data_IF_514151985068
#
_entry.id   IF_514151985068
#
_cell.length_a   1.000
_cell.length_b   1.000
_cell.length_c   1.000
_cell.angle_alpha   90.00
_cell.angle_beta   90.00
_cell.angle_gamma   90.00
#
_symmetry.space_group_name_H-M   'P 1'
#
loop_
_entity.id
_entity.type
_entity.pdbx_description
1 polymer ?
#
# COMPACT_ATOMS: atom_id res chain seq x y z
N UNK A 1 26.38 -16.02 40.19
CA UNK A 1 26.01 -15.25 41.54
C UNK A 1 26.17 -15.96 42.55
N UNK A 2 27.28 -15.12 43.43
CA UNK A 2 27.20 -16.04 44.56
C UNK A 2 26.79 -16.01 45.89
N UNK A 3 26.35 -17.21 46.86
CA UNK A 3 25.07 -17.82 47.33
C UNK A 3 25.24 -18.57 48.07
N UNK A 4 26.09 -18.62 49.07
CA UNK A 4 26.62 -20.14 49.89
C UNK A 4 25.21 -20.01 50.57
N UNK A 5 24.67 -21.23 51.58
CA UNK A 5 23.48 -20.93 52.69
C UNK A 5 23.67 -22.53 53.86
N UNK A 6 24.99 -22.16 54.48
CA UNK A 6 24.92 -22.96 55.81
C UNK A 6 23.71 -23.02 56.49
N UNK A 7 23.16 -23.80 56.98
CA UNK A 7 22.16 -24.47 58.50
C UNK A 7 22.41 -25.60 58.47
N UNK A 8 22.34 -26.26 59.17
CA UNK A 8 22.39 -27.36 60.20
C UNK A 8 21.37 -27.35 60.87
N UNK A 9 20.44 -28.33 61.53
CA UNK A 9 20.08 -28.62 62.64
C UNK A 9 19.48 -30.05 63.19
N UNK A 10 20.16 -30.94 63.66
CA UNK A 10 19.17 -31.91 64.47
C UNK A 10 17.67 -32.60 64.34
N UNK A 11 17.53 -33.60 64.49
CA UNK A 11 16.55 -33.86 65.18
C UNK A 11 15.01 -34.36 65.13
N UNK A 12 14.75 -35.62 64.88
CA UNK A 12 13.42 -35.76 65.33
C UNK A 12 12.68 -37.09 64.88
N UNK A 13 13.57 -38.16 66.04
CA UNK A 13 13.06 -39.70 66.10
C UNK A 13 11.83 -39.55 66.68
N UNK A 14 11.18 -41.19 66.98
CA UNK A 14 9.71 -41.06 67.58
C UNK A 14 8.33 -41.49 67.16
N UNK A 15 7.59 -41.94 66.92
CA UNK A 15 5.96 -41.80 66.14
C UNK A 15 5.42 -42.98 65.74
N UNK A 16 6.28 -44.61 66.26
CA UNK A 16 5.15 -46.26 66.26
C UNK A 16 4.27 -45.45 66.76
N UNK A 17 2.77 -45.76 66.00
CA UNK A 17 1.44 -45.32 66.65
C UNK A 17 0.53 -45.43 65.16
N UNK A 18 -0.22 -46.99 65.28
CA UNK A 18 -0.75 -47.59 64.11
C UNK A 18 -1.31 -48.53 63.52
N UNK A 19 -0.88 -49.69 64.25
CA UNK A 19 -1.48 -51.04 63.86
C UNK A 19 -2.69 -51.50 63.88
N UNK A 20 -3.41 -50.73 63.62
CA UNK A 20 -5.07 -50.79 63.40
C UNK A 20 -5.71 -49.99 61.78
N UNK A 21 -4.60 -49.60 60.78
CA UNK A 21 -5.17 -49.06 59.65
C UNK A 21 -4.36 -50.09 58.53
N UNK A 22 -3.96 -51.50 58.66
CA UNK A 22 -3.32 -52.41 57.80
C UNK A 22 -3.76 -52.55 56.47
N UNK A 23 -5.13 -53.11 57.16
CA UNK A 23 -6.01 -53.43 55.70
C UNK A 23 -6.38 -52.62 54.97
N UNK A 24 -7.19 -51.40 55.27
CA UNK A 24 -7.18 -50.03 55.11
C UNK A 24 -6.53 -49.21 53.78
N UNK A 25 -5.11 -48.93 54.82
CA UNK A 25 -3.74 -48.63 53.52
C UNK A 25 -3.30 -49.77 52.63
N UNK A 26 -3.35 -50.78 53.13
CA UNK A 26 -2.61 -52.24 52.10
C UNK A 26 -3.64 -52.04 50.95
N UNK A 27 -5.10 -51.86 51.38
CA UNK A 27 -6.24 -51.98 50.11
C UNK A 27 -6.36 -50.76 49.34
N UNK A 28 -5.96 -49.63 50.20
CA UNK A 28 -5.63 -48.52 49.48
C UNK A 28 -4.50 -48.17 48.59
N UNK A 29 -3.01 -48.90 48.85
CA UNK A 29 -1.58 -49.37 48.12
C UNK A 29 -2.29 -49.92 46.73
N UNK A 30 -2.83 -50.79 46.97
CA UNK A 30 -3.47 -52.04 46.13
C UNK A 30 -4.08 -51.86 45.23
N UNK A 31 -4.77 -50.92 45.21
CA UNK A 31 -5.85 -50.12 44.61
C UNK A 31 -5.65 -48.94 44.08
N UNK A 32 -4.57 -48.15 43.86
CA UNK A 32 -4.04 -47.10 43.50
C UNK A 32 -3.16 -47.35 42.43
N UNK A 33 -2.35 -48.26 42.37
CA UNK A 33 -1.71 -49.00 41.29
C UNK A 33 -3.01 -49.15 40.19
N UNK A 34 -4.45 -49.89 40.51
CA UNK A 34 -5.25 -50.12 39.64
C UNK A 34 -5.96 -48.97 39.45
N UNK A 35 -6.08 -48.18 40.25
CA UNK A 35 -6.79 -46.62 39.75
C UNK A 35 -6.15 -45.50 38.68
N UNK A 36 -4.65 -45.77 39.03
CA UNK A 36 -3.61 -45.49 37.82
C UNK A 36 -3.74 -45.84 36.28
N UNK A 37 -3.84 -47.11 36.65
CA UNK A 37 -4.17 -47.73 35.14
C UNK A 37 -5.43 -47.31 34.39
N UNK A 38 -6.63 -46.90 35.36
CA UNK A 38 -7.78 -46.39 34.43
C UNK A 38 -7.25 -45.27 33.90
N UNK A 39 -7.08 -44.32 35.05
CA UNK A 39 -6.65 -42.73 34.61
C UNK A 39 -5.31 -42.67 33.18
N UNK A 40 -4.71 -44.23 33.31
CA UNK A 40 -3.41 -43.53 32.17
C UNK A 40 -4.46 -44.01 30.65
N UNK A 41 -5.26 -45.18 30.57
CA UNK A 41 -6.22 -45.55 30.06
C UNK A 41 -7.09 -44.25 29.56
N UNK A 42 -7.67 -43.46 30.12
CA UNK A 42 -8.29 -41.86 29.98
C UNK A 42 -7.44 -41.34 29.77
N UNK A 43 -6.44 -40.76 29.92
CA UNK A 43 -5.49 -40.16 29.18
C UNK A 43 -5.06 -40.32 28.02
N UNK A 44 -4.58 -41.71 27.83
CA UNK A 44 -4.57 -42.31 26.26
C UNK A 44 -5.61 -41.90 25.40
N UNK A 45 -6.72 -42.29 25.59
CA UNK A 45 -8.11 -41.97 24.74
C UNK A 45 -8.22 -40.23 24.92
N UNK A 46 -7.79 -39.68 25.69
CA UNK A 46 -7.88 -38.16 25.27
C UNK A 46 -6.69 -37.84 24.65
N UNK A 47 -5.43 -38.15 24.96
CA UNK A 47 -4.28 -37.95 24.04
C UNK A 47 -4.56 -38.36 22.47
N UNK A 48 -5.22 -39.65 22.23
CA UNK A 48 -5.69 -39.74 20.94
C UNK A 48 -6.58 -39.17 20.32
N UNK A 49 -7.75 -38.64 21.08
CA UNK A 49 -8.67 -37.64 20.65
C UNK A 49 -8.31 -36.15 19.92
N UNK A 50 -7.11 -35.72 20.74
CA UNK A 50 -6.38 -34.45 20.66
C UNK A 50 -5.59 -34.89 19.42
N UNK A 51 -4.85 -35.79 19.34
CA UNK A 51 -4.26 -35.89 18.22
C UNK A 51 -5.01 -36.51 16.73
N UNK A 52 -6.29 -36.71 17.15
CA UNK A 52 -7.15 -36.84 15.76
C UNK A 52 -7.76 -35.20 15.38
N UNK A 53 -7.74 -34.43 16.63
CA UNK A 53 -8.50 -33.23 16.72
C UNK A 53 -7.20 -32.56 15.22
N UNK A 54 -5.99 -32.81 15.72
CA UNK A 54 -5.03 -32.51 15.36
C UNK A 54 -4.77 -33.10 13.72
N UNK A 55 -5.14 -34.18 13.21
CA UNK A 55 -4.63 -34.65 11.96
C UNK A 55 -6.17 -34.10 11.08
N UNK A 56 -7.13 -33.52 12.06
CA UNK A 56 -8.45 -33.26 11.07
C UNK A 56 -7.82 -31.74 10.84
N UNK A 57 -7.27 -30.76 11.55
CA UNK A 57 -6.80 -29.43 11.55
C UNK A 57 -6.00 -29.93 10.81
N UNK A 58 -4.93 -30.29 10.66
CA UNK A 58 -4.17 -30.61 9.68
C UNK A 58 -4.52 -30.83 7.99
N UNK A 59 -5.49 -31.70 8.16
CA UNK A 59 -6.10 -32.04 6.25
C UNK A 59 -6.92 -30.86 6.42
N UNK A 60 -7.60 -29.87 7.16
CA UNK A 60 -8.45 -29.05 6.90
C UNK A 60 -7.31 -27.56 6.20
N UNK A 61 -6.34 -27.69 7.87
CA UNK A 61 -5.11 -26.29 7.20
C UNK A 61 -4.49 -26.79 5.49
N UNK A 62 -4.18 -28.02 5.31
CA UNK A 62 -3.48 -28.35 3.89
C UNK A 62 -4.72 -28.54 2.78
N UNK A 63 -5.73 -28.96 3.05
CA UNK A 63 -6.74 -28.22 1.77
C UNK A 63 -7.02 -26.76 1.69
N UNK A 64 -7.19 -26.10 2.67
CA UNK A 64 -7.16 -24.26 2.44
C UNK A 64 -5.87 -24.15 1.77
N UNK A 65 -4.51 -24.55 2.09
CA UNK A 65 -3.35 -24.22 1.70
C UNK A 65 -3.45 -24.45 0.43
N UNK A 66 -3.59 -25.71 -0.40
CA UNK A 66 -3.98 -26.03 -1.78
C UNK A 66 -5.39 -25.45 -2.38
N UNK A 67 -6.06 -24.75 -2.01
CA UNK A 67 -7.48 -24.07 -2.74
C UNK A 67 -6.26 -22.47 -2.58
N UNK A 68 -5.97 -21.98 -1.53
CA UNK A 68 -5.23 -20.91 -1.86
C UNK A 68 -4.39 -20.81 -3.02
N UNK A 69 -3.60 -22.08 -3.11
CA UNK A 69 -2.71 -21.96 -4.50
C UNK A 69 -3.51 -22.10 -5.62
N UNK A 70 -4.83 -22.66 -5.89
CA UNK A 70 -5.63 -22.31 -7.06
C UNK A 70 -6.05 -21.25 -7.17
N UNK A 71 -5.82 -20.12 -6.21
CA UNK A 71 -6.49 -18.69 -6.30
C UNK A 71 -5.45 -18.22 -6.76
N UNK A 72 -4.00 -18.17 -6.35
CA UNK A 72 -3.16 -17.73 -6.53
C UNK A 72 -2.67 -18.15 -8.45
N UNK A 73 -3.20 -19.59 -8.96
CA UNK A 73 -2.68 -19.90 -9.96
C UNK A 73 -3.92 -19.24 -10.75
N UNK A 74 -4.60 -18.94 -10.31
CA UNK A 74 -6.13 -18.02 -11.06
C UNK A 74 -5.26 -16.74 -11.34
N UNK A 75 -5.16 -15.99 -10.40
CA UNK A 75 -4.27 -14.55 -10.82
C UNK A 75 -3.17 -14.64 -11.57
N UNK A 76 -2.28 -15.76 -11.71
CA UNK A 76 -1.15 -15.77 -11.90
C UNK A 76 -1.64 -15.62 -13.70
N UNK A 77 -2.26 -16.58 -13.91
CA UNK A 77 -2.77 -16.98 -15.45
C UNK A 77 -3.08 -15.71 -15.78
N UNK A 78 -4.06 -14.69 -15.10
CA UNK A 78 -4.54 -13.46 -15.62
C UNK A 78 -3.08 -12.43 -16.08
N UNK A 79 -2.17 -12.32 -14.70
CA UNK A 79 -1.11 -11.76 -15.20
C UNK A 79 0.11 -12.51 -16.70
N UNK A 80 0.14 -13.61 -16.42
CA UNK A 80 0.29 -14.26 -18.37
C UNK A 80 0.04 -13.84 -18.81
N UNK A 81 -1.70 -13.83 -19.34
CA UNK A 81 -2.81 -13.04 -20.67
C UNK A 81 -2.07 -11.72 -20.69
N UNK A 82 -1.76 -10.84 -19.55
CA UNK A 82 -1.32 -9.40 -19.67
C UNK A 82 -0.11 -9.36 -20.27
N UNK A 83 0.60 -10.24 -20.18
CA UNK A 83 2.14 -9.73 -20.90
C UNK A 83 1.97 -10.88 -22.10
N UNK A 84 1.05 -11.22 -22.66
CA UNK A 84 0.54 -11.58 -24.06
C UNK A 84 -0.22 -10.54 -24.71
N UNK A 85 -1.01 -9.86 -23.62
CA UNK A 85 -1.76 -8.59 -24.43
C UNK A 85 -0.70 -7.33 -24.61
N UNK A 86 0.33 -7.49 -24.09
CA UNK A 86 0.88 -6.34 -24.46
C UNK A 86 1.98 -6.45 -25.17
N UNK A 87 2.16 -7.84 -26.06
CA UNK A 87 2.69 -8.05 -26.72
C UNK A 87 2.20 -7.90 -27.65
N UNK A 88 0.73 -8.14 -27.79
CA UNK A 88 -0.35 -8.22 -28.87
C UNK A 88 -0.29 -6.84 -29.05
N UNK A 89 -0.56 -5.87 -28.24
CA UNK A 89 -0.80 -4.16 -28.28
C UNK A 89 0.49 -3.44 -28.98
N UNK A 90 1.39 -4.18 -28.46
CA UNK A 90 2.82 -3.35 -29.32
C UNK A 90 2.34 -3.55 -30.98
N UNK A 91 2.16 -5.24 -31.12
CA UNK A 91 2.18 -5.39 -32.83
C UNK A 91 1.08 -4.51 -32.92
N UNK A 92 -0.14 -4.45 -32.37
CA UNK A 92 -1.16 -3.81 -32.77
C UNK A 92 -0.92 -1.85 -32.90
N UNK A 93 -0.40 -1.93 -32.42
CA UNK A 93 0.37 -0.01 -32.32
C UNK A 93 0.69 0.20 -33.82
N UNK A 94 2.14 -1.25 -33.85
CA UNK A 94 2.27 -0.67 -34.84
C UNK A 94 2.06 -1.46 -36.18
N UNK A 95 1.04 -2.06 -36.60
CA UNK A 95 0.04 -2.71 -37.41
C UNK A 95 -0.91 -0.98 -37.61
N UNK A 96 -1.08 -0.48 -36.51
CA UNK A 96 -2.17 0.74 -37.10
C UNK A 96 -1.32 2.11 -37.60
N UNK A 97 -0.32 2.07 -36.26
CA UNK A 97 1.06 2.99 -37.15
C UNK A 97 0.87 3.20 -38.73
N UNK A 98 1.20 1.87 -39.34
CA UNK A 98 1.57 1.22 -40.74
C UNK A 98 0.48 1.46 -41.38
N UNK A 99 -0.94 1.19 -40.95
CA UNK A 99 -2.27 1.45 -41.77
C UNK A 99 -2.35 2.89 -41.92
N UNK A 100 -2.49 3.79 -40.54
CA UNK A 100 -2.43 5.01 -41.23
C UNK A 100 -1.56 6.00 -42.03
N UNK A 101 -0.32 5.84 -42.14
CA UNK A 101 0.62 6.09 -42.65
C UNK A 101 0.08 6.03 -44.01
N UNK A 102 -0.45 4.67 -44.29
CA UNK A 102 -0.67 4.27 -45.16
C UNK A 102 -2.00 5.03 -46.13
N UNK A 103 -3.27 4.81 -45.07
CA UNK A 103 -4.34 5.34 -45.21
C UNK A 103 -3.96 6.99 -45.49
N UNK A 104 -3.30 7.32 -44.65
CA UNK A 104 -3.27 9.15 -45.10
C UNK A 104 -1.80 9.09 -46.04
N UNK A 105 -1.85 7.87 -47.33
CA UNK A 105 -0.95 8.26 -48.38
C UNK A 105 0.36 9.22 -48.35
N UNK A 106 1.05 9.28 -46.90
CA UNK A 106 2.63 9.97 -46.57
C UNK A 106 3.42 8.75 -46.56
N UNK A 107 3.28 7.44 -47.02
CA UNK A 107 3.98 6.35 -46.86
C UNK A 107 3.69 5.90 -48.23
N UNK A 108 4.42 5.90 -49.61
CA UNK A 108 4.52 5.06 -50.71
C UNK A 108 5.31 3.75 -50.12
N UNK A 109 4.61 2.59 -50.54
CA UNK A 109 5.25 1.21 -50.66
C UNK A 109 6.48 1.58 -50.99
N UNK A 110 7.49 1.55 -49.63
CA UNK A 110 8.74 1.72 -50.63
C UNK A 110 9.84 0.20 -51.24
N UNK A 111 8.94 0.71 -52.80
CA UNK A 111 9.96 0.31 -54.30
C UNK A 111 11.47 1.14 -53.68
N UNK A 112 12.19 1.20 -52.32
CA UNK A 112 13.31 1.67 -51.87
C UNK A 112 14.33 0.55 -52.62
N UNK A 113 13.57 -0.74 -52.84
CA UNK A 113 15.18 -1.66 -53.55
C UNK A 113 15.11 -1.03 -55.06
N UNK A 114 14.03 -1.16 -55.94
CA UNK A 114 13.49 -0.91 -57.20
C UNK A 114 14.64 0.78 -57.35
N UNK A 115 14.14 2.02 -56.65
CA UNK A 115 14.31 3.29 -56.36
C UNK A 115 16.10 3.08 -56.27
N UNK A 116 16.62 2.44 -55.27
CA UNK A 116 18.61 1.80 -54.85
C UNK A 116 18.84 0.74 -56.17
N UNK A 117 18.54 0.41 -56.55
CA UNK A 117 19.16 -0.35 -58.09
C UNK A 117 19.03 0.52 -59.02
N UNK A 118 17.84 1.50 -59.41
CA UNK A 118 17.62 2.24 -60.66
C UNK A 118 19.06 3.03 -60.65
N UNK A 119 18.88 3.43 -59.00
CA UNK A 119 20.37 4.69 -58.59
C UNK A 119 21.49 4.30 -59.15
N UNK A 120 22.30 2.49 -58.11
CA UNK A 120 23.06 1.76 -58.48
C UNK A 120 23.68 1.59 -59.82
N UNK A 121 22.51 1.34 -60.67
CA UNK A 121 22.71 1.07 -61.96
C UNK A 121 23.15 2.21 -63.01
N UNK A 122 22.41 3.66 -63.00
CA UNK A 122 22.86 4.81 -62.97
C UNK A 122 24.21 5.35 -62.31
N UNK A 123 25.05 4.73 -61.47
CA UNK A 123 26.04 5.15 -60.92
C UNK A 123 27.11 4.59 -61.68
N UNK A 124 27.84 5.74 -62.88
CA UNK A 124 29.14 5.36 -63.43
C UNK A 124 30.52 5.06 -62.88
N UNK A 125 30.64 3.68 -62.76
CA UNK A 125 32.35 3.28 -62.27
C UNK A 125 32.81 3.52 -62.49
N UNK A 126 33.06 4.92 -61.87
CA UNK A 126 34.84 5.10 -61.78
C UNK A 126 35.81 4.37 -60.46
N UNK A 127 36.67 4.07 -61.31
CA UNK A 127 37.49 2.56 -61.19
C UNK A 127 37.92 2.95 -59.35
N UNK A 128 37.92 1.61 -58.64
CA UNK A 128 38.62 1.97 -57.10
C UNK A 128 38.01 0.43 -56.16
N UNK A 129 39.10 -0.34 -56.71
CA UNK A 129 39.59 -1.68 -56.24
C UNK A 129 39.14 -2.09 -54.51
N UNK A 130 38.79 -3.64 -54.45
CA UNK A 130 38.88 -3.85 -52.84
C UNK A 130 37.80 -4.08 -52.20
N UNK A 131 37.08 -5.81 -52.26
CA UNK A 131 36.18 -6.02 -51.53
C UNK A 131 37.15 -6.38 -50.17
N UNK A 132 36.35 -5.05 -49.51
CA UNK A 132 36.45 -5.50 -47.82
C UNK A 132 35.27 -5.85 -47.10
N UNK A 133 34.81 -6.70 -46.39
CA UNK A 133 33.54 -6.89 -45.62
C UNK A 133 33.45 -5.58 -44.87
N UNK A 134 32.56 -5.44 -45.04
CA UNK A 134 31.50 -3.88 -44.37
C UNK A 134 31.87 -4.22 -42.61
N UNK A 135 32.56 -3.89 -41.96
CA UNK A 135 32.42 -4.38 -40.79
C UNK A 135 31.59 -3.30 -39.98
N UNK A 136 30.51 -4.18 -39.54
CA UNK A 136 29.13 -3.49 -39.17
C UNK A 136 29.81 -2.38 -38.24
N UNK A 137 28.89 -1.23 -38.55
CA UNK A 137 29.03 -0.03 -37.69
C UNK A 137 27.75 -0.18 -36.36
N UNK A 138 27.14 -1.77 -36.65
CA UNK A 138 26.34 -2.03 -35.82
C UNK A 138 26.21 -2.01 -34.16
N UNK A 139 27.05 -2.62 -33.93
CA UNK A 139 27.60 -2.52 -32.23
C UNK A 139 28.15 -0.85 -31.94
N UNK A 140 28.72 -0.25 -32.75
CA UNK A 140 28.94 1.39 -32.13
C UNK A 140 27.13 1.67 -31.96
N UNK A 141 26.46 1.60 -33.39
CA UNK A 141 25.28 2.28 -33.08
C UNK A 141 24.26 1.69 -31.79
N UNK A 142 24.46 0.68 -31.19
CA UNK A 142 24.27 -0.03 -29.66
C UNK A 142 24.85 0.52 -28.94
N UNK A 143 26.26 0.95 -28.83
CA UNK A 143 26.91 1.43 -27.90
C UNK A 143 26.42 2.88 -28.02
N UNK A 144 25.98 3.65 -28.29
CA UNK A 144 25.56 4.90 -29.09
C UNK A 144 24.19 5.30 -28.45
N UNK A 145 23.22 4.52 -28.69
CA UNK A 145 22.41 3.97 -28.03
C UNK A 145 21.59 4.35 -26.68
N UNK A 146 22.41 3.48 -26.19
CA UNK A 146 22.74 2.75 -24.51
C UNK A 146 23.65 4.05 -24.15
N UNK A 147 24.40 4.68 -24.39
CA UNK A 147 24.76 6.03 -23.65
C UNK A 147 23.86 6.91 -24.24
N UNK A 148 23.20 7.23 -25.31
CA UNK A 148 22.51 8.57 -25.16
C UNK A 148 20.98 8.35 -24.34
N UNK A 149 20.60 7.10 -24.86
CA UNK A 149 19.26 6.21 -24.44
C UNK A 149 19.20 5.94 -22.83
N UNK A 150 20.76 5.67 -22.27
CA UNK A 150 20.55 5.27 -20.57
C UNK A 150 20.60 5.99 -19.44
N UNK A 151 20.89 7.39 -19.72
CA UNK A 151 20.29 8.16 -18.86
C UNK A 151 18.84 8.80 -19.10
N UNK A 152 18.50 8.59 -20.12
CA UNK A 152 16.91 8.89 -20.36
C UNK A 152 15.75 7.51 -19.95
N UNK A 153 16.69 6.51 -19.99
CA UNK A 153 15.61 5.31 -19.51
C UNK A 153 15.71 5.06 -17.90
N UNK A 154 17.18 5.78 -17.38
CA UNK A 154 16.83 5.66 -15.81
C UNK A 154 15.75 7.31 -15.17
N UNK A 155 16.21 8.19 -15.66
CA UNK A 155 15.09 9.02 -15.31
C UNK A 155 13.94 9.03 -15.12
N UNK A 156 13.61 7.85 -16.75
CA UNK A 156 11.96 7.69 -16.57
C UNK A 156 11.34 6.49 -16.12
N UNK A 157 12.67 5.87 -15.83
CA UNK A 157 12.30 4.37 -14.95
C UNK A 157 12.01 5.09 -13.25
N UNK A 158 13.19 5.97 -12.62
CA UNK A 158 13.00 6.65 -11.24
C UNK A 158 11.75 7.45 -11.19
N UNK A 159 11.16 7.94 -11.95
CA UNK A 159 10.02 8.72 -12.12
C UNK A 159 9.01 8.60 -11.72
N UNK A 160 8.77 6.90 -12.89
CA UNK A 160 7.38 6.34 -12.66
C UNK A 160 7.59 5.34 -10.98
N UNK A 161 8.93 5.44 -10.31
CA UNK A 161 8.52 4.70 -9.11
C UNK A 161 7.73 5.90 -7.81
N UNK A 162 8.37 7.28 -8.06
CA UNK A 162 8.30 8.34 -7.31
C UNK A 162 6.39 8.46 -6.81
N UNK A 163 6.10 7.20 -6.32
CA UNK A 163 4.69 7.62 -5.17
C UNK A 163 5.48 8.21 -3.49
N UNK A 164 6.02 9.54 -3.59
CA UNK A 164 6.53 10.29 -2.66
C UNK A 164 5.57 10.27 -1.31
N UNK A 165 6.56 9.72 -0.35
CA UNK A 165 5.89 9.86 0.83
C UNK A 165 5.81 10.85 1.55
N UNK A 166 4.43 11.66 1.62
CA UNK A 166 4.01 12.68 1.95
C UNK A 166 3.09 13.56 1.19
N UNK A 167 2.68 13.23 -0.38
CA UNK A 167 1.75 13.74 -0.82
C UNK A 167 0.33 13.69 0.02
N UNK A 168 -0.12 15.04 -0.45
CA UNK A 168 -1.28 16.01 0.59
C UNK A 168 -2.39 15.14 -0.33
N UNK A 169 -2.90 14.09 0.52
CA UNK A 169 -4.01 13.86 -0.27
C UNK A 169 -5.70 14.68 0.53
N UNK A 170 -6.64 15.05 -0.19
CA UNK A 170 -7.68 15.53 0.35
C UNK A 170 -8.68 14.31 1.11
N UNK A 171 -8.79 14.38 1.71
CA UNK A 171 -9.87 13.69 2.65
C UNK A 171 -10.93 14.02 2.34
N UNK A 172 -12.23 13.40 2.21
CA UNK A 172 -13.21 13.85 2.00
C UNK A 172 -13.87 13.88 3.42
N UNK A 173 -14.85 14.79 3.39
CA UNK A 173 -15.59 15.05 4.62
C UNK A 173 -16.38 13.92 5.87
N UNK A 174 -16.24 13.89 6.80
CA UNK A 174 -16.72 12.68 7.61
C UNK A 174 -18.33 12.81 7.28
N UNK A 175 -19.19 13.50 6.80
CA UNK A 175 -20.43 13.19 6.25
C UNK A 175 -20.48 12.19 5.38
N UNK A 176 -19.72 12.05 3.94
CA UNK A 176 -19.91 11.45 2.80
C UNK A 176 -18.64 10.21 3.47
N UNK A 177 -18.23 10.24 4.13
CA UNK A 177 -17.41 8.68 4.46
C UNK A 177 -18.04 7.61 4.52
N UNK A 178 -17.98 6.41 3.76
CA UNK A 178 -18.35 5.09 3.62
C UNK A 178 -18.04 4.58 5.20
N UNK A 179 -19.41 3.79 5.55
CA UNK A 179 -19.54 2.97 6.72
C UNK A 179 -18.17 2.24 7.16
N UNK A 180 -16.98 1.88 6.44
CA UNK A 180 -15.91 0.85 6.37
C UNK A 180 -14.95 1.28 7.53
N UNK A 181 -14.91 0.56 8.83
CA UNK A 181 -13.89 1.01 9.80
C UNK A 181 -12.54 0.46 9.18
N UNK A 182 -11.19 1.98 9.30
CA UNK A 182 -10.16 2.10 9.27
C UNK A 182 -10.43 2.20 7.70
N UNK A 183 -10.90 2.06 6.66
CA UNK A 183 -10.78 2.92 5.57
C UNK A 183 -11.41 4.49 5.39
N UNK A 184 -10.46 5.08 4.52
CA UNK A 184 -10.77 6.31 4.12
C UNK A 184 -11.11 6.81 2.73
N UNK A 185 -12.07 7.68 2.78
CA UNK A 185 -12.22 8.02 1.25
C UNK A 185 -11.51 9.01 1.07
N UNK A 186 -10.52 9.19 0.39
CA UNK A 186 -9.24 10.37 0.12
C UNK A 186 -9.29 10.12 -1.76
N UNK A 187 -8.89 11.90 -1.96
CA UNK A 187 -8.93 11.82 -3.99
C UNK A 187 -7.45 12.83 -3.83
N UNK A 188 -6.83 12.02 -4.60
CA UNK A 188 -5.57 12.75 -4.77
C UNK A 188 -5.35 13.70 -5.90
N UNK A 189 -5.23 14.78 -5.52
CA UNK A 189 -5.37 16.25 -6.27
C UNK A 189 -7.05 16.26 -6.75
N UNK A 190 -7.61 16.17 -6.48
CA UNK A 190 -9.07 16.05 -6.98
C UNK A 190 -9.06 15.19 -7.83
N UNK A 191 -8.48 14.63 -8.98
CA UNK A 191 -8.69 13.84 -10.03
C UNK A 191 -8.67 12.26 -9.71
N UNK A 192 -8.72 11.93 -8.87
CA UNK A 192 -8.79 10.61 -8.80
C UNK A 192 -8.94 9.97 -6.87
N UNK A 193 -10.32 9.38 -6.70
CA UNK A 193 -10.64 9.08 -5.99
C UNK A 193 -10.47 8.07 -5.40
N UNK A 194 -10.21 7.63 -4.25
CA UNK A 194 -9.85 5.94 -4.15
C UNK A 194 -9.85 5.46 -2.54
N UNK A 195 -10.20 4.57 -1.79
CA UNK A 195 -10.53 4.13 -0.70
C UNK A 195 -8.68 3.64 0.16
N UNK A 196 -8.70 4.31 1.02
CA UNK A 196 -7.07 4.78 1.51
C UNK A 196 -7.24 3.89 2.91
N UNK A 197 -6.41 3.17 3.31
CA UNK A 197 -6.25 2.67 4.49
C UNK A 197 -6.21 3.70 5.84
N UNK A 198 -6.64 3.55 6.70
CA UNK A 198 -6.52 5.12 7.96
C UNK A 198 -5.24 5.09 8.45
N UNK A 199 -4.62 3.79 8.93
CA UNK A 199 -3.29 3.82 9.14
C UNK A 199 -2.24 4.09 8.63
N UNK A 200 -2.21 4.39 7.54
CA UNK A 200 -0.95 5.44 6.81
C UNK A 200 -1.80 6.88 6.45
N UNK A 201 -2.55 7.75 7.46
CA UNK A 201 -3.02 8.89 6.93
C UNK A 201 -2.72 9.51 8.03
N UNK A 202 -1.76 10.62 7.93
CA UNK A 202 -1.71 11.46 9.15
C UNK A 202 -1.95 12.68 9.03
N UNK A 203 -3.42 12.60 9.67
CA UNK A 203 -4.20 14.00 10.04
C UNK A 203 -3.15 15.16 9.69
N UNK A 204 -2.92 16.27 8.92
CA UNK A 204 -2.45 17.59 9.34
C UNK A 204 -3.64 18.62 9.48
N UNK A 205 -3.15 18.56 10.90
CA UNK A 205 -5.20 19.75 11.37
C UNK A 205 -4.89 20.91 10.35
N UNK A 206 -6.33 21.28 10.61
CA UNK A 206 -6.73 22.89 10.28
C UNK A 206 -5.52 23.45 10.75
N UNK A 207 -5.44 24.85 9.68
CA UNK A 207 -4.29 25.49 10.13
C UNK A 207 -5.37 26.42 11.00
N UNK A 208 -4.72 26.35 12.42
CA UNK A 208 -5.48 27.18 13.69
C UNK A 208 -5.13 28.57 13.39
N UNK A 209 -4.26 28.80 12.71
CA UNK A 209 -3.92 30.43 12.20
C UNK A 209 -5.17 30.65 11.47
N UNK A 210 -5.99 30.10 10.59
CA UNK A 210 -6.70 30.68 9.87
C UNK A 210 -7.90 30.65 10.11
N UNK A 211 -8.37 29.64 11.32
CA UNK A 211 -9.38 29.42 12.42
C UNK A 211 -9.49 30.67 13.04
N UNK A 212 -8.68 31.22 13.60
CA UNK A 212 -7.93 32.20 14.54
C UNK A 212 -8.10 33.86 13.70
N UNK A 213 -7.76 34.02 12.63
CA UNK A 213 -7.78 34.78 11.75
C UNK A 213 -9.59 35.32 11.17
N UNK A 214 -10.11 34.13 11.01
CA UNK A 214 -11.73 33.96 10.72
C UNK A 214 -12.48 34.65 11.86
N UNK A 215 -12.27 34.00 13.17
CA UNK A 215 -12.53 34.64 14.07
C UNK A 215 -12.65 35.99 14.43
N UNK A 216 -11.23 36.45 14.47
CA UNK A 216 -10.78 37.66 14.86
C UNK A 216 -11.27 38.74 13.50
N UNK A 217 -11.60 38.68 12.23
CA UNK A 217 -12.12 39.12 11.38
C UNK A 217 -13.74 38.92 11.51
N UNK A 218 -14.13 38.18 12.36
CA UNK A 218 -15.45 37.99 12.87
C UNK A 218 -15.84 39.14 13.74
N UNK A 219 -15.57 38.74 14.55
CA UNK A 219 -15.02 39.69 15.81
C UNK A 219 -14.71 40.80 15.27
N UNK A 220 -14.02 41.43 14.75
CA UNK A 220 -13.81 42.80 14.40
C UNK A 220 -15.11 43.51 13.89
N UNK A 221 -15.32 42.66 12.58
CA UNK A 221 -16.85 42.76 11.86
C UNK A 221 -17.82 43.16 13.02
N UNK A 222 -18.00 42.32 13.62
CA UNK A 222 -19.05 42.58 14.92
C UNK A 222 -18.82 43.91 15.74
N UNK A 223 -17.71 44.44 16.08
CA UNK A 223 -17.32 45.28 16.91
C UNK A 223 -17.38 46.61 16.27
N UNK A 224 -17.02 46.42 14.75
CA UNK A 224 -17.15 47.54 13.86
C UNK A 224 -18.98 48.03 13.82
N UNK A 225 -19.74 46.94 13.68
CA UNK A 225 -20.64 47.36 13.50
C UNK A 225 -21.76 48.04 14.77
N UNK A 226 -21.39 47.19 15.87
CA UNK A 226 -21.83 47.93 17.25
C UNK A 226 -21.15 49.55 17.21
N UNK A 227 -19.77 49.53 16.91
CA UNK A 227 -19.31 51.24 16.63
C UNK A 227 -20.10 51.69 16.15
N UNK A 228 -20.34 51.29 14.30
CA UNK A 228 -21.38 52.20 13.59
C UNK A 228 -22.84 52.23 14.46
N UNK A 229 -23.44 51.49 14.44
CA UNK A 229 -24.51 51.18 15.42
C UNK A 229 -24.61 52.64 16.37
N UNK A 230 -23.23 52.55 17.52
CA UNK A 230 -23.46 53.05 18.36
C UNK A 230 -23.37 54.57 17.92
N UNK A 231 -21.95 54.76 17.22
CA UNK A 231 -21.64 56.46 16.56
C UNK A 231 -22.87 56.78 16.38
N UNK A 232 -23.76 55.81 14.94
CA UNK A 232 -25.02 56.33 14.98
C UNK A 232 -26.07 56.86 15.84
N UNK A 233 -26.22 56.06 17.02
CA UNK A 233 -27.03 56.74 18.07
C UNK A 233 -26.61 57.73 18.73
N UNK A 234 -25.25 57.77 18.60
CA UNK A 234 -25.46 59.22 19.53
C UNK A 234 -24.87 60.33 18.77
N UNK A 235 -24.72 60.44 17.16
CA UNK A 235 -24.57 61.66 16.72
C UNK A 235 -26.28 62.12 16.47
N UNK A 236 -27.25 61.72 17.29
CA UNK A 236 -28.25 61.81 16.60
C UNK A 236 -29.09 62.98 17.69
N UNK A 237 -28.42 63.22 18.70
CA UNK A 237 -29.09 64.36 19.10
C UNK A 237 -28.50 65.60 19.48
N UNK A 238 -27.20 65.70 18.63
CA UNK A 238 -26.40 67.40 18.42
C UNK A 238 -26.73 67.93 17.27
N UNK A 239 -27.28 67.74 16.49
CA UNK A 239 -27.69 68.84 15.35
C UNK A 239 -29.02 69.52 15.51
N UNK A 240 -30.05 69.39 16.32
CA UNK A 240 -31.12 70.03 16.37
C UNK A 240 -31.16 71.16 17.59
N UNK A 241 -29.90 71.87 18.02
CA UNK A 241 -29.49 72.32 18.86
C UNK A 241 -29.34 74.17 18.45
N UNK A 242 -28.49 74.09 16.89
CA UNK A 242 -27.95 75.40 16.47
C UNK A 242 -28.39 75.99 15.60
N UNK A 243 -29.70 75.56 15.53
CA UNK A 243 -30.72 76.14 14.65
C UNK A 243 -32.30 77.58 15.33
N UNK A 244 -31.67 77.85 16.27
CA UNK A 244 -32.43 78.67 17.10
C UNK A 244 -31.81 80.28 17.76
N UNK A 245 -30.97 80.66 16.85
CA UNK A 245 -30.26 81.94 17.03
C UNK A 245 -29.44 82.58 16.28
N UNK A 246 -30.44 82.42 15.13
CA UNK A 246 -30.57 83.70 14.06
C UNK A 246 -31.69 84.01 13.59
N UNK A 247 -32.34 84.96 14.76
CA UNK A 247 -33.15 85.55 14.49
C UNK A 247 -34.19 86.50 15.56
N UNK A 248 -33.56 87.03 15.71
CA UNK A 248 -33.75 88.82 15.85
C UNK A 248 -32.20 89.99 16.62
#
# INVERSE_FOLDING_TARGET
MYGGGYGGQYGGSYGNGGEYNGFARQAEENSRQAFQSVESIVNAFTSVSMMLDSTFQAVYNSFRAVVGVADNFSRLKHQLSSVFSAFALFKFIRYLYRKVLVLLRLRPNMETDEAWSQAAASAIPLAGDGDSPKKSTWPIMMFLAIIMGGPYLIWRLISSVTQTPGQEIKVAPKEIQPRIKGWLLASVDGQKTGIIPGNYVKVLGKDKALEKLIRLLWKQHKILSQRVVAVKKTLLPKVAAVQHKIHH
#
